data_IF_294594923954
#
_entry.id   IF_294594923954
#
_cell.length_a   1.000
_cell.length_b   1.000
_cell.length_c   1.000
_cell.angle_alpha   90.00
_cell.angle_beta   90.00
_cell.angle_gamma   90.00
#
_symmetry.space_group_name_H-M   'P 1'
#
loop_
_entity.id
_entity.type
_entity.pdbx_description
1 polymer ?
#
# COMPACT_ATOMS: atom_id res chain seq x y z
N UNK A 1 54.37 50.07 -27.73
CA UNK A 1 53.90 48.57 -28.35
C UNK A 1 53.13 48.93 -29.75
N UNK A 2 53.31 49.50 -30.88
CA UNK A 2 52.61 49.67 -31.97
C UNK A 2 51.39 48.59 -32.30
N UNK A 3 50.35 48.99 -31.95
CA UNK A 3 48.66 47.86 -32.33
C UNK A 3 48.85 47.90 -33.80
N UNK A 4 49.12 46.75 -34.78
CA UNK A 4 49.23 46.66 -35.83
C UNK A 4 48.32 46.76 -36.49
N UNK A 5 48.30 48.13 -38.18
CA UNK A 5 47.07 49.13 -38.52
C UNK A 5 45.89 47.56 -38.87
N UNK A 6 46.15 46.74 -38.95
CA UNK A 6 45.06 45.38 -39.49
C UNK A 6 44.09 45.54 -38.68
N UNK A 7 44.54 45.93 -37.26
CA UNK A 7 43.26 45.61 -36.27
C UNK A 7 42.38 47.13 -36.04
N UNK A 8 42.88 48.37 -36.30
CA UNK A 8 42.57 49.68 -36.52
C UNK A 8 41.35 50.02 -37.91
N UNK A 9 41.63 49.64 -38.99
CA UNK A 9 41.47 49.16 -39.89
C UNK A 9 39.51 48.47 -40.11
N UNK A 10 38.74 49.28 -40.37
CA UNK A 10 37.47 49.03 -40.43
C UNK A 10 36.77 48.56 -39.30
N UNK A 11 37.22 48.75 -37.97
CA UNK A 11 36.91 48.44 -36.65
C UNK A 11 35.77 48.26 -36.28
N UNK A 12 34.42 49.38 -36.82
CA UNK A 12 33.06 49.28 -36.62
C UNK A 12 32.44 48.07 -37.46
N UNK A 13 32.67 47.69 -38.71
CA UNK A 13 32.50 46.60 -38.89
C UNK A 13 32.82 45.37 -38.66
N UNK A 14 33.95 45.04 -38.32
CA UNK A 14 34.74 44.05 -37.88
C UNK A 14 33.87 43.43 -36.09
N UNK A 15 33.63 44.51 -35.31
CA UNK A 15 32.81 44.85 -33.98
C UNK A 15 31.43 44.40 -34.68
N UNK A 16 30.39 45.00 -35.62
CA UNK A 16 29.30 44.43 -36.09
C UNK A 16 29.27 43.14 -36.37
N UNK A 17 29.96 42.22 -37.25
CA UNK A 17 30.77 41.04 -37.79
C UNK A 17 30.48 40.39 -36.29
N UNK A 18 31.21 40.21 -35.39
CA UNK A 18 31.60 40.26 -34.14
C UNK A 18 30.17 39.58 -33.37
N UNK A 19 29.55 41.05 -33.22
CA UNK A 19 28.27 40.91 -32.63
C UNK A 19 27.05 39.72 -32.82
N UNK A 20 27.30 39.92 -34.52
CA UNK A 20 25.95 39.03 -34.94
C UNK A 20 26.51 37.60 -35.15
N UNK A 21 27.41 36.88 -34.92
CA UNK A 21 28.11 35.89 -34.81
C UNK A 21 27.94 35.53 -33.57
N UNK A 22 28.31 36.32 -32.71
CA UNK A 22 27.79 36.16 -30.80
C UNK A 22 26.54 35.58 -30.99
N UNK A 23 25.44 36.83 -31.35
CA UNK A 23 24.38 36.09 -31.30
C UNK A 23 24.05 34.86 -32.28
N UNK A 24 24.29 34.91 -32.96
CA UNK A 24 24.08 33.58 -34.00
C UNK A 24 24.28 32.12 -33.23
N UNK A 25 25.38 32.34 -32.58
CA UNK A 25 26.42 31.38 -31.52
C UNK A 25 25.53 31.19 -30.44
N UNK A 26 24.64 32.02 -29.85
CA UNK A 26 24.34 31.77 -28.70
C UNK A 26 22.53 31.04 -29.45
N UNK A 27 21.82 31.34 -30.25
CA UNK A 27 20.80 30.50 -30.42
C UNK A 27 20.95 29.68 -31.46
N UNK A 28 22.46 28.70 -31.79
CA UNK A 28 22.31 27.38 -32.07
C UNK A 28 22.56 27.15 -30.72
N UNK A 29 23.29 27.30 -29.84
CA UNK A 29 23.76 26.87 -28.58
C UNK A 29 22.33 26.35 -28.06
N UNK A 30 21.67 27.14 -27.82
CA UNK A 30 20.24 27.21 -27.28
C UNK A 30 19.63 26.29 -28.26
N UNK A 31 19.51 26.38 -29.48
CA UNK A 31 18.40 25.46 -30.36
C UNK A 31 19.14 23.68 -30.30
N UNK A 32 20.40 23.49 -29.71
CA UNK A 32 21.00 22.72 -29.38
C UNK A 32 20.99 21.59 -27.92
N UNK A 33 20.72 22.50 -26.80
CA UNK A 33 20.14 22.22 -26.15
C UNK A 33 19.19 22.73 -25.06
N UNK A 34 18.32 23.15 -25.43
CA UNK A 34 17.35 23.61 -25.03
C UNK A 34 17.10 23.49 -23.58
N UNK A 35 16.37 24.57 -21.99
CA UNK A 35 16.09 24.17 -21.21
C UNK A 35 14.74 23.71 -20.78
N UNK A 36 14.58 22.56 -20.45
CA UNK A 36 13.35 21.67 -20.69
C UNK A 36 13.25 21.79 -18.93
N UNK A 37 11.24 21.57 -18.71
CA UNK A 37 11.09 21.07 -17.55
C UNK A 37 10.41 19.88 -17.62
N UNK A 38 10.94 18.45 -16.76
CA UNK A 38 10.26 17.32 -16.45
C UNK A 38 9.14 17.28 -15.05
N UNK A 39 8.60 16.47 -14.78
CA UNK A 39 8.00 15.74 -14.10
C UNK A 39 8.68 14.84 -13.75
N UNK A 40 8.45 14.14 -12.23
CA UNK A 40 9.38 13.28 -11.85
C UNK A 40 8.08 12.75 -10.22
N UNK A 41 7.85 11.46 -10.33
CA UNK A 41 7.32 11.23 -8.99
C UNK A 41 8.16 10.69 -8.10
N UNK A 42 8.23 11.04 -6.97
CA UNK A 42 8.87 10.45 -5.65
C UNK A 42 8.41 9.48 -4.49
N UNK A 43 8.78 8.67 -4.43
CA UNK A 43 7.90 7.77 -3.73
C UNK A 43 8.46 8.82 -1.84
N UNK A 44 7.24 8.94 -1.00
CA UNK A 44 7.70 9.25 0.21
C UNK A 44 8.20 8.08 1.10
N UNK A 45 9.05 8.34 1.72
CA UNK A 45 9.97 7.55 2.98
C UNK A 45 8.77 7.12 3.89
N UNK A 46 8.32 6.20 4.34
CA UNK A 46 7.03 5.78 5.20
C UNK A 46 7.75 4.76 6.33
N UNK A 47 8.91 4.16 6.27
CA UNK A 47 9.57 3.64 7.03
C UNK A 47 8.79 3.33 8.52
N UNK A 48 8.55 2.41 9.10
CA UNK A 48 7.70 2.08 10.57
C UNK A 48 8.45 2.53 11.87
N UNK A 49 9.96 2.68 11.80
CA UNK A 49 10.75 3.47 12.74
C UNK A 49 10.99 4.71 12.56
N UNK A 50 10.45 5.35 11.28
CA UNK A 50 10.30 7.11 11.27
C UNK A 50 9.22 7.86 11.96
N UNK A 51 8.12 7.01 11.39
CA UNK A 51 6.95 7.08 12.16
C UNK A 51 6.91 6.83 13.74
N UNK A 52 6.46 7.75 15.12
CA UNK A 52 6.43 7.87 16.26
C UNK A 52 5.44 6.62 16.41
N UNK A 53 5.91 5.28 17.69
CA UNK A 53 5.39 4.45 17.39
C UNK A 53 3.93 4.23 18.12
N UNK A 54 3.42 5.13 18.36
CA UNK A 54 2.20 5.20 18.90
C UNK A 54 1.03 5.40 17.77
N UNK A 55 1.50 5.68 16.95
CA UNK A 55 1.24 6.03 15.49
C UNK A 55 1.46 5.18 14.60
N UNK A 56 0.39 4.84 13.50
CA UNK A 56 0.45 3.96 12.46
C UNK A 56 -0.33 4.31 10.90
N UNK A 57 -0.38 4.78 9.90
CA UNK A 57 -0.75 5.43 8.67
C UNK A 57 -2.06 4.32 8.28
N UNK A 58 -3.48 4.99 8.28
CA UNK A 58 -4.57 4.38 7.77
C UNK A 58 -4.33 4.28 6.35
N UNK A 59 -4.11 4.85 5.66
CA UNK A 59 -3.50 4.39 4.25
C UNK A 59 -1.36 4.65 3.82
N UNK A 60 -1.29 4.17 2.78
CA UNK A 60 0.02 4.33 2.48
C UNK A 60 -0.05 5.87 1.41
N UNK A 61 0.74 6.69 1.99
CA UNK A 61 1.13 8.09 1.78
C UNK A 61 1.31 7.85 -0.16
N UNK A 62 0.76 8.87 -1.07
CA UNK A 62 1.07 8.27 -2.48
C UNK A 62 2.53 9.36 -3.12
N UNK A 63 2.93 8.64 -4.29
CA UNK A 63 3.84 9.81 -4.56
C UNK A 63 3.65 10.81 -4.67
N UNK A 64 4.72 11.66 -4.33
CA UNK A 64 4.40 13.11 -4.95
C UNK A 64 5.56 14.03 -6.25
N UNK A 65 4.41 14.43 -6.95
CA UNK A 65 4.92 14.86 -8.46
C UNK A 65 6.12 16.19 -7.91
N UNK A 66 7.06 15.88 -8.45
CA UNK A 66 8.21 17.37 -8.52
C UNK A 66 8.47 17.77 -9.75
N UNK A 67 8.31 18.92 -10.24
CA UNK A 67 8.93 19.40 -11.47
C UNK A 67 10.51 20.08 -11.50
N UNK A 68 11.13 19.12 -12.37
CA UNK A 68 12.80 19.65 -12.24
C UNK A 68 13.06 20.43 -13.54
N UNK A 69 13.80 21.45 -13.41
CA UNK A 69 14.30 22.57 -14.53
C UNK A 69 15.59 22.04 -14.85
N UNK A 70 16.37 22.09 -15.86
CA UNK A 70 17.66 22.46 -16.45
C UNK A 70 17.63 22.06 -17.72
N UNK A 71 18.77 22.19 -18.40
CA UNK A 71 19.33 22.04 -19.93
C UNK A 71 19.08 20.13 -20.30
N UNK A 72 18.20 20.15 -21.69
CA UNK A 72 17.86 18.88 -22.56
C UNK A 72 19.01 17.77 -21.35
N UNK A 73 20.14 18.33 -21.71
CA UNK A 73 20.96 16.95 -21.46
C UNK A 73 21.00 16.33 -19.97
N UNK A 74 21.27 17.46 -19.20
CA UNK A 74 21.17 17.14 -17.61
C UNK A 74 19.56 16.80 -17.63
N UNK A 75 19.21 17.04 -17.98
CA UNK A 75 17.71 15.92 -17.38
C UNK A 75 17.81 14.44 -18.46
N UNK A 76 18.17 14.40 -19.89
CA UNK A 76 18.74 13.00 -19.94
C UNK A 76 19.24 12.28 -19.45
N UNK A 77 20.22 12.58 -18.82
CA UNK A 77 21.35 11.81 -17.81
C UNK A 77 20.51 12.22 -16.14
N UNK A 78 19.58 12.63 -16.13
CA UNK A 78 18.91 12.54 -15.10
C UNK A 78 18.86 11.28 -14.05
N UNK A 79 18.71 11.13 -13.14
CA UNK A 79 18.55 10.01 -12.06
C UNK A 79 17.48 10.35 -10.91
N UNK A 80 16.27 9.75 -10.50
CA UNK A 80 15.86 10.32 -9.51
C UNK A 80 16.51 9.47 -8.14
N UNK A 81 17.73 9.18 -7.95
CA UNK A 81 18.13 8.73 -6.86
C UNK A 81 19.12 9.68 -6.46
N UNK A 82 19.29 11.00 -7.16
CA UNK A 82 19.85 11.83 -6.70
C UNK A 82 18.94 12.65 -6.15
N UNK A 83 17.51 12.50 -5.74
CA UNK A 83 16.51 13.16 -4.95
C UNK A 83 16.42 12.50 -3.90
N UNK A 84 16.65 13.31 -2.95
CA UNK A 84 16.37 12.71 -0.98
C UNK A 84 15.22 13.27 -0.94
N UNK A 85 14.22 12.74 -0.35
CA UNK A 85 13.20 13.18 0.48
C UNK A 85 13.48 12.93 1.70
N UNK A 86 13.07 13.84 2.65
CA UNK A 86 13.14 13.65 4.29
C UNK A 86 11.73 14.29 4.36
N UNK A 87 11.24 13.33 5.95
CA UNK A 87 9.76 13.79 5.94
C UNK A 87 9.98 13.59 7.63
N UNK A 88 9.73 14.97 8.09
CA UNK A 88 9.23 14.88 9.69
C UNK A 88 8.01 14.42 10.14
N UNK A 89 7.75 13.08 10.45
CA UNK A 89 6.86 12.49 10.93
C UNK A 89 6.68 13.00 12.63
N UNK A 90 8.06 13.72 13.17
CA UNK A 90 7.38 13.88 14.59
C UNK A 90 6.68 15.05 14.88
N UNK A 91 6.55 16.02 13.40
CA UNK A 91 5.44 17.11 13.80
C UNK A 91 3.75 16.60 13.90
N UNK A 92 3.54 15.06 13.77
CA UNK A 92 2.66 14.64 14.36
C UNK A 92 1.93 14.49 15.52
N UNK A 93 1.68 14.77 16.31
CA UNK A 93 1.07 14.83 17.62
C UNK A 93 -0.29 14.02 18.07
N UNK A 94 -1.13 14.13 17.11
CA UNK A 94 -2.27 13.94 17.21
C UNK A 94 -2.71 12.53 16.41
N UNK A 95 -3.90 11.79 16.50
CA UNK A 95 -4.67 11.31 15.29
C UNK A 95 -5.31 11.87 14.44
N UNK A 96 -5.22 11.55 12.89
CA UNK A 96 -6.03 12.62 12.22
C UNK A 96 -5.32 12.55 10.97
N UNK A 97 -5.93 13.38 9.88
CA UNK A 97 -5.58 13.72 8.52
C UNK A 97 -4.51 14.98 9.00
N UNK A 98 -3.13 14.60 8.67
CA UNK A 98 -2.09 15.74 8.64
C UNK A 98 -1.28 16.43 7.97
N UNK A 99 -1.05 17.60 7.43
CA UNK A 99 0.44 18.37 6.19
C UNK A 99 0.99 17.96 7.51
N UNK A 100 1.92 16.75 6.79
CA UNK A 100 3.69 16.62 7.33
C UNK A 100 4.58 17.27 6.36
N UNK A 101 5.42 17.96 6.94
CA UNK A 101 6.23 19.11 6.40
C UNK A 101 7.31 17.78 5.89
N UNK A 102 7.59 17.79 4.18
CA UNK A 102 8.70 17.29 3.51
C UNK A 102 9.81 18.09 3.16
N UNK A 103 10.92 17.78 3.15
CA UNK A 103 12.10 18.62 2.72
C UNK A 103 12.65 17.77 1.58
N UNK A 104 12.60 18.04 0.05
CA UNK A 104 13.65 17.67 -0.96
C UNK A 104 14.40 17.91 -1.49
N UNK A 105 16.11 17.52 -1.43
CA UNK A 105 17.08 17.88 -1.89
C UNK A 105 17.48 16.59 -2.76
N UNK A 106 18.36 17.85 -3.90
CA UNK A 106 18.80 17.34 -5.10
C UNK A 106 20.35 17.24 -4.93
N UNK A 107 21.33 16.20 -5.32
CA UNK A 107 22.19 16.25 -5.20
C UNK A 107 23.04 16.45 -6.54
N UNK A 108 22.26 16.57 -7.66
CA UNK A 108 23.15 17.05 -9.13
C UNK A 108 22.89 18.41 -9.29
N UNK A 109 23.46 19.29 -9.25
CA UNK A 109 23.81 20.54 -9.41
C UNK A 109 23.60 21.40 -10.41
N UNK A 110 23.28 20.39 -11.74
CA UNK A 110 23.01 20.68 -13.40
C UNK A 110 21.41 20.74 -13.14
N UNK A 111 20.65 20.12 -12.43
CA UNK A 111 18.79 20.22 -12.29
C UNK A 111 18.48 21.14 -11.37
N UNK A 112 17.66 21.71 -11.40
CA UNK A 112 16.95 22.93 -10.66
C UNK A 112 15.55 22.02 -9.84
N UNK A 113 15.39 22.25 -8.66
CA UNK A 113 14.18 21.97 -8.22
C UNK A 113 12.77 22.97 -8.29
N UNK A 114 11.69 23.06 -9.20
CA UNK A 114 11.09 23.78 -9.41
C UNK A 114 9.86 23.87 -8.81
N UNK A 115 9.27 24.89 -7.68
CA UNK A 115 8.09 24.54 -6.49
C UNK A 115 7.87 23.07 -6.26
N UNK A 116 9.11 23.14 -5.02
CA UNK A 116 9.16 21.55 -4.64
C UNK A 116 7.95 21.61 -3.45
N UNK A 117 7.31 20.79 -3.29
CA UNK A 117 6.29 20.60 -2.26
C UNK A 117 6.96 20.50 -1.17
N UNK A 118 6.03 21.10 0.10
CA UNK A 118 6.54 21.72 1.45
C UNK A 118 5.95 20.66 2.17
N UNK A 119 4.86 20.02 2.40
CA UNK A 119 4.24 19.03 2.76
C UNK A 119 3.40 18.10 1.83
N UNK A 120 3.41 16.80 2.76
CA UNK A 120 2.17 15.95 2.18
C UNK A 120 1.04 15.60 3.20
N UNK A 121 -0.13 15.55 2.63
CA UNK A 121 -1.18 14.76 3.39
C UNK A 121 -0.86 13.59 3.78
N UNK A 122 -1.03 13.48 5.36
CA UNK A 122 -0.97 11.58 5.88
C UNK A 122 -2.01 11.63 6.45
N UNK A 123 -2.85 10.41 6.57
CA UNK A 123 -3.56 9.81 7.65
C UNK A 123 -3.27 9.39 8.87
N UNK A 124 -2.89 9.37 9.94
CA UNK A 124 -2.25 8.65 10.82
C UNK A 124 -3.53 8.50 12.02
N UNK A 125 -3.24 7.08 12.48
CA UNK A 125 -4.43 6.91 13.46
C UNK A 125 -3.59 6.23 14.54
N UNK A 126 -4.26 5.93 15.84
CA UNK A 126 -3.49 5.13 17.14
C UNK A 126 -3.32 3.97 16.41
N UNK A 127 -2.07 3.56 16.59
CA UNK A 127 -1.44 2.01 16.56
C UNK A 127 -1.82 1.07 18.30
N UNK A 128 -3.11 0.30 17.56
CA UNK A 128 -3.67 -0.51 18.61
C UNK A 128 -3.95 -1.81 18.72
N UNK A 129 -4.02 -2.78 19.01
CA UNK A 129 -4.38 -4.50 19.09
C UNK A 129 -5.51 -5.12 19.60
N UNK A 130 -6.26 -5.67 18.77
CA UNK A 130 -6.88 -6.16 19.35
C UNK A 130 -7.24 -7.90 19.59
N UNK A 131 -7.77 -8.95 20.09
CA UNK A 131 -7.32 -10.32 20.44
C UNK A 131 -9.00 -10.43 19.57
N UNK A 132 -8.98 -11.36 18.57
CA UNK A 132 -10.57 -11.97 18.05
C UNK A 132 -10.46 -13.13 17.68
N UNK A 133 -11.33 -14.00 18.22
CA UNK A 133 -11.68 -15.59 18.24
C UNK A 133 -11.30 -15.53 16.47
N UNK A 134 -11.13 -16.83 16.37
CA UNK A 134 -10.62 -17.92 14.83
C UNK A 134 -12.17 -18.13 14.65
N UNK A 135 -12.95 -17.62 13.71
CA UNK A 135 -14.23 -18.51 13.04
C UNK A 135 -14.06 -19.08 11.94
N UNK A 136 -14.32 -20.06 12.21
CA UNK A 136 -14.37 -21.35 10.76
C UNK A 136 -15.66 -21.00 10.15
N UNK A 137 -15.13 -20.98 8.60
CA UNK A 137 -16.27 -21.28 7.35
C UNK A 137 -15.73 -22.25 7.01
N UNK A 138 -16.67 -23.11 6.72
CA UNK A 138 -17.14 -23.98 5.79
C UNK A 138 -18.18 -23.35 4.60
N UNK A 139 -16.85 -23.97 3.26
CA UNK A 139 -17.42 -22.88 2.08
C UNK A 139 -18.03 -24.26 1.29
N UNK A 140 -17.98 -25.70 1.03
CA UNK A 140 -18.49 -26.84 0.93
C UNK A 140 -18.98 -27.84 1.84
N UNK A 141 -19.81 -28.19 2.09
CA UNK A 141 -20.23 -29.34 3.18
C UNK A 141 -20.00 -30.51 3.09
N UNK A 142 -19.41 -31.34 3.68
CA UNK A 142 -19.03 -32.76 3.71
C UNK A 142 -20.04 -33.97 2.90
N UNK A 143 -19.85 -34.51 2.19
CA UNK A 143 -20.75 -35.21 0.93
C UNK A 143 -22.04 -35.66 1.82
N UNK A 144 -23.00 -36.22 1.45
CA UNK A 144 -24.05 -37.02 1.61
C UNK A 144 -23.84 -38.47 2.97
N UNK A 145 -24.42 -38.14 3.99
CA UNK A 145 -24.27 -39.12 4.99
C UNK A 145 -23.28 -38.89 5.99
N UNK A 146 -22.23 -37.84 5.49
CA UNK A 146 -21.55 -37.29 6.88
C UNK A 146 -22.40 -35.81 7.01
N UNK A 147 -21.38 -35.45 8.65
CA UNK A 147 -21.56 -34.17 9.15
C UNK A 147 -20.99 -33.62 10.20
N UNK A 148 -20.51 -32.48 10.39
CA UNK A 148 -19.71 -32.04 11.08
C UNK A 148 -19.77 -32.09 12.79
N UNK A 149 -19.07 -32.93 13.66
CA UNK A 149 -19.35 -33.12 15.60
C UNK A 149 -18.83 -32.01 15.42
N UNK A 150 -18.02 -31.31 15.27
CA UNK A 150 -17.15 -30.55 15.71
C UNK A 150 -15.64 -29.67 15.15
N UNK A 151 -16.02 -28.48 15.38
CA UNK A 151 -14.59 -27.51 14.99
C UNK A 151 -13.90 -26.52 16.55
N UNK A 152 -12.16 -27.35 15.34
CA UNK A 152 -11.14 -26.58 16.75
C UNK A 152 -10.35 -25.66 16.23
N UNK A 153 -9.97 -24.68 16.35
CA UNK A 153 -9.15 -23.27 16.08
C UNK A 153 -7.77 -23.75 17.14
N UNK A 154 -6.21 -23.43 16.45
CA UNK A 154 -5.51 -23.71 17.67
C UNK A 154 -4.65 -22.83 17.07
N UNK A 155 -4.48 -21.49 17.70
CA UNK A 155 -4.57 -20.78 19.06
C UNK A 155 -6.15 -20.39 18.35
N UNK A 156 -7.06 -20.49 19.59
CA UNK A 156 -8.62 -19.96 19.14
C UNK A 156 -8.83 -18.61 18.93
N UNK A 157 -7.61 -17.65 19.04
CA UNK A 157 -7.66 -16.03 19.14
C UNK A 157 -6.02 -15.95 18.34
N UNK A 158 -6.92 -14.46 17.54
CA UNK A 158 -5.29 -14.22 16.78
C UNK A 158 -5.63 -12.62 17.53
N UNK A 159 -4.37 -12.12 17.30
CA UNK A 159 -3.97 -10.50 17.98
C UNK A 159 -4.11 -9.81 16.48
N UNK A 160 -4.41 -9.17 16.22
CA UNK A 160 -4.46 -7.83 14.92
C UNK A 160 -4.11 -6.61 15.74
N UNK A 161 -2.96 -6.31 15.08
CA UNK A 161 -2.61 -4.90 14.91
C UNK A 161 -3.05 -4.18 14.50
N UNK A 162 -3.05 -2.79 14.26
CA UNK A 162 -3.58 -2.04 13.19
C UNK A 162 -3.84 -0.71 13.54
N UNK A 163 -4.60 0.35 12.70
CA UNK A 163 -5.35 1.41 13.33
C UNK A 163 -6.32 1.32 14.01
N UNK A 164 -6.45 2.02 15.06
CA UNK A 164 -7.98 1.76 15.92
C UNK A 164 -9.43 1.64 15.36
N UNK A 165 -9.42 2.52 14.46
CA UNK A 165 -10.70 2.49 13.61
C UNK A 165 -10.80 1.86 12.97
N UNK A 166 -10.28 1.11 12.10
CA UNK A 166 -10.31 -0.11 11.34
C UNK A 166 -10.56 -1.54 12.07
N UNK A 167 -9.67 -1.64 13.32
CA UNK A 167 -10.02 -3.17 14.33
C UNK A 167 -11.43 -3.50 14.49
N UNK A 168 -12.38 -2.05 14.75
CA UNK A 168 -13.96 -2.29 15.17
C UNK A 168 -14.62 -3.32 14.14
N UNK A 169 -14.85 -4.35 14.73
CA UNK A 169 -15.94 -4.78 14.01
C UNK A 169 -14.81 -5.71 12.92
N UNK A 170 -13.64 -5.93 13.30
CA UNK A 170 -12.72 -7.29 12.30
C UNK A 170 -13.62 -8.80 12.66
N UNK A 171 -13.46 -9.46 11.98
CA UNK A 171 -13.79 -10.80 12.08
C UNK A 171 -12.26 -11.65 11.40
N UNK A 172 -11.64 -12.57 12.11
CA UNK A 172 -10.57 -13.39 12.02
C UNK A 172 -11.48 -14.68 11.30
N UNK A 173 -11.12 -14.58 10.34
CA UNK A 173 -12.17 -16.07 9.25
C UNK A 173 -11.05 -17.18 8.87
N UNK A 174 -11.05 -18.26 8.90
CA UNK A 174 -10.68 -19.62 8.09
C UNK A 174 -11.39 -20.29 7.42
N UNK A 175 -11.25 -20.05 5.94
CA UNK A 175 -12.37 -21.03 4.99
C UNK A 175 -11.40 -22.80 4.99
N UNK A 176 -12.43 -23.51 5.03
CA UNK A 176 -11.96 -24.64 4.76
C UNK A 176 -13.21 -25.64 3.91
N UNK A 177 -12.97 -26.31 2.79
CA UNK A 177 -13.39 -27.06 2.19
C UNK A 177 -13.36 -28.26 2.02
N UNK A 178 -14.62 -28.72 2.77
CA UNK A 178 -14.78 -30.25 3.17
C UNK A 178 -15.59 -31.24 1.83
N UNK A 179 -15.94 -30.51 0.65
CA UNK A 179 -16.59 -31.44 -0.32
C UNK A 179 -16.30 -32.98 -0.42
N UNK A 180 -14.86 -32.76 -0.50
CA UNK A 180 -14.47 -34.65 -0.40
C UNK A 180 -13.93 -34.97 0.90
N UNK A 181 -13.92 -34.86 1.84
CA UNK A 181 -14.05 -35.38 3.22
C UNK A 181 -14.83 -36.18 4.18
N UNK A 182 -14.22 -37.15 4.14
CA UNK A 182 -15.42 -38.20 4.77
C UNK A 182 -14.90 -38.93 6.01
N UNK A 183 -13.44 -37.92 6.85
CA UNK A 183 -12.53 -38.45 7.71
C UNK A 183 -12.47 -36.98 8.53
N UNK A 184 -11.75 -37.36 9.53
CA UNK A 184 -11.07 -35.79 10.11
C UNK A 184 -10.45 -35.09 9.67
N UNK A 185 -10.39 -33.83 9.29
CA UNK A 185 -9.37 -32.93 8.91
C UNK A 185 -8.60 -32.59 9.91
N UNK A 186 -7.54 -32.11 9.31
CA UNK A 186 -6.72 -31.11 10.63
C UNK A 186 -5.74 -30.78 9.12
N UNK A 187 -5.99 -29.56 9.37
CA UNK A 187 -5.38 -28.36 8.98
C UNK A 187 -4.06 -27.86 9.67
N UNK A 188 -3.19 -28.15 9.13
CA UNK A 188 -1.98 -27.38 10.37
C UNK A 188 -1.71 -26.49 10.14
N UNK A 189 -1.48 -25.66 9.15
CA UNK A 189 -1.27 -24.08 8.62
C UNK A 189 -2.07 -23.62 7.55
N UNK A 190 -3.64 -23.16 8.21
CA UNK A 190 -4.53 -22.58 7.66
C UNK A 190 -4.65 -21.39 7.56
N UNK A 191 -4.05 -20.33 6.65
CA UNK A 191 -3.80 -18.99 6.92
C UNK A 191 -5.12 -18.28 7.49
N UNK A 192 -4.96 -16.97 7.98
CA UNK A 192 -5.92 -16.69 8.36
C UNK A 192 -6.38 -15.46 8.14
N UNK A 193 -7.58 -15.33 7.22
CA UNK A 193 -8.19 -13.73 6.78
C UNK A 193 -8.89 -13.13 7.41
N UNK A 194 -8.51 -11.38 7.52
CA UNK A 194 -9.31 -10.79 8.15
C UNK A 194 -10.46 -10.07 7.41
N UNK A 195 -11.53 -10.33 7.70
CA UNK A 195 -13.05 -9.52 7.14
C UNK A 195 -13.61 -8.31 8.38
N UNK A 196 -13.98 -7.54 7.51
CA UNK A 196 -14.71 -6.37 7.78
C UNK A 196 -16.18 -6.60 7.87
N UNK A 197 -16.98 -5.82 8.73
CA UNK A 197 -18.28 -6.02 9.30
C UNK A 197 -19.41 -5.99 7.82
N UNK A 198 -18.75 -5.60 6.72
CA UNK A 198 -19.04 -5.85 5.41
C UNK A 198 -19.23 -6.95 4.40
N UNK A 199 -17.98 -7.70 5.39
CA UNK A 199 -17.51 -8.99 4.63
C UNK A 199 -16.70 -8.82 3.52
N UNK A 200 -16.18 -7.41 3.71
CA UNK A 200 -15.16 -7.27 2.72
C UNK A 200 -13.23 -7.89 3.48
N UNK A 201 -12.31 -8.66 2.17
CA UNK A 201 -10.53 -8.81 2.89
C UNK A 201 -10.47 -7.53 3.25
N UNK A 202 -9.53 -7.72 4.44
CA UNK A 202 -9.24 -6.36 5.24
C UNK A 202 -7.47 -7.11 5.00
N UNK A 203 -6.13 -6.25 3.88
CA UNK A 203 -5.13 -7.05 3.46
C UNK A 203 -3.98 -6.29 4.81
N UNK A 204 -4.40 -4.92 5.17
CA UNK A 204 -2.92 -4.00 5.81
C UNK A 204 -3.34 -4.15 7.00
N UNK A 205 -3.32 -5.22 7.66
CA UNK A 205 -3.10 -5.54 9.56
C UNK A 205 -2.31 -6.36 9.32
N UNK A 206 -1.64 -6.16 10.76
CA UNK A 206 -0.52 -7.17 11.37
C UNK A 206 -1.34 -8.18 11.76
N UNK A 207 -1.47 -9.24 11.95
CA UNK A 207 -2.00 -10.67 11.58
C UNK A 207 -1.12 -11.82 12.80
N UNK A 208 -0.85 -11.80 13.97
CA UNK A 208 -0.08 -12.40 14.68
C UNK A 208 -0.78 -13.66 15.68
N UNK A 209 -1.13 -14.76 15.54
CA UNK A 209 -0.17 -15.98 14.41
C UNK A 209 -0.88 -15.51 13.12
N UNK A 210 -0.05 -15.24 11.75
CA UNK A 210 -1.08 -15.39 10.61
C UNK A 210 -1.40 -16.87 10.26
N UNK A 211 -1.38 -17.98 10.86
CA UNK A 211 -1.64 -19.10 10.64
C UNK A 211 -2.07 -19.70 11.99
N UNK A 212 -3.00 -20.58 12.25
CA UNK A 212 -3.61 -21.33 12.63
C UNK A 212 -3.70 -22.81 12.32
N UNK A 213 -3.78 -23.89 13.06
CA UNK A 213 -3.93 -25.31 13.30
C UNK A 213 -5.75 -25.41 13.11
N UNK A 214 -6.59 -26.29 12.02
CA UNK A 214 -7.77 -25.98 12.31
C UNK A 214 -7.87 -27.80 12.22
N UNK A 215 -9.08 -28.19 13.02
CA UNK A 215 -9.41 -29.66 13.27
C UNK A 215 -10.77 -29.67 13.20
N UNK A 216 -11.55 -30.75 12.16
CA UNK A 216 -12.65 -30.96 12.03
C UNK A 216 -12.82 -32.47 12.31
N UNK A 217 -13.82 -32.30 12.89
CA UNK A 217 -14.60 -33.97 13.05
C UNK A 217 -15.36 -34.09 12.39
N UNK A 218 -15.54 -35.19 11.46
CA UNK A 218 -16.91 -35.39 10.47
C UNK A 218 -16.99 -36.63 11.20
N UNK A 219 -18.57 -36.87 11.60
CA UNK A 219 -18.56 -38.22 12.26
C UNK A 219 -19.79 -38.83 10.98
N UNK A 220 -20.10 -40.05 10.60
CA UNK A 220 -21.53 -40.62 9.87
C UNK A 220 -23.04 -40.10 10.57
N UNK A 221 -23.74 -39.44 9.48
CA UNK A 221 -25.49 -39.21 9.74
C UNK A 221 -26.13 -41.06 10.35
N UNK A 222 -25.75 -41.25 11.35
CA UNK A 222 -26.66 -42.71 11.13
C UNK A 222 -28.29 -42.06 11.42
N UNK A 223 -28.92 -42.16 10.56
CA UNK A 223 -30.30 -42.55 10.65
C UNK A 223 -30.80 -43.86 11.27
N UNK A 224 -30.83 -43.56 12.57
CA UNK A 224 -31.62 -44.75 12.93
C UNK A 224 -33.20 -44.78 12.59
N UNK A 225 -33.46 -45.69 11.43
CA UNK A 225 -34.55 -46.75 11.41
C UNK A 225 -34.94 -46.61 12.79
N UNK A 226 -36.13 -46.11 13.72
CA UNK A 226 -36.95 -46.79 14.27
C UNK A 226 -38.03 -47.15 13.44
N UNK A 227 -37.57 -48.25 13.12
CA UNK A 227 -38.48 -49.53 13.08
C UNK A 227 -39.85 -49.87 13.98
N UNK A 228 -40.52 -48.14 14.48
CA UNK A 228 -41.98 -47.92 14.53
C UNK A 228 -43.15 -48.57 13.38
N UNK A 229 -43.31 -49.84 13.02
CA UNK A 229 -44.68 -49.98 12.82
C UNK A 229 -45.88 -49.09 13.20
N UNK A 230 -46.17 -47.64 12.47
CA UNK A 230 -47.17 -47.26 12.38
C UNK A 230 -46.94 -45.81 11.81
N UNK A 231 -47.75 -45.25 10.44
CA UNK A 231 -47.70 -44.53 9.55
C UNK A 231 -47.80 -43.21 10.18
N UNK A 232 -47.92 -42.49 9.40
CA UNK A 232 -47.09 -41.15 9.15
C UNK A 232 -47.51 -39.50 9.85
N UNK A 233 -46.72 -38.80 10.79
CA UNK A 233 -47.29 -37.24 10.77
C UNK A 233 -46.09 -36.54 10.23
N UNK A 234 -46.57 -35.55 9.11
CA UNK A 234 -45.63 -34.73 8.54
C UNK A 234 -44.74 -33.90 9.65
N UNK A 235 -43.82 -34.01 9.18
CA UNK A 235 -42.39 -33.12 9.66
C UNK A 235 -42.50 -31.78 8.96
N UNK A 236 -42.91 -30.91 9.37
CA UNK A 236 -43.32 -29.48 8.74
C UNK A 236 -41.64 -28.99 8.83
N UNK A 237 -41.68 -28.32 7.58
CA UNK A 237 -39.86 -27.38 7.24
C UNK A 237 -40.05 -26.19 8.28
N UNK A 238 -39.37 -26.09 9.06
CA UNK A 238 -39.33 -24.48 10.29
C UNK A 238 -38.30 -23.61 9.37
N UNK A 239 -39.21 -23.05 8.37
CA UNK A 239 -38.51 -21.66 7.43
C UNK A 239 -38.17 -20.26 8.68
N UNK A 240 -37.21 -20.45 9.22
CA UNK A 240 -36.97 -18.98 9.71
C UNK A 240 -35.36 -18.61 9.22
N UNK A 241 -35.98 -17.52 8.42
CA UNK A 241 -35.78 -15.69 8.71
C UNK A 241 -34.55 -15.80 8.87
N UNK A 242 -34.49 -14.89 8.27
CA UNK A 242 -32.94 -14.21 7.76
C UNK A 242 -33.38 -13.09 9.11
N UNK A 243 -32.17 -12.71 9.44
CA UNK A 243 -31.80 -11.38 9.37
C UNK A 243 -30.69 -10.66 8.59
#
# INVERSE_FOLDING_TARGET
MHVPGFITRNFRLKLGCTIFAMITWVGVVYAGNPPETRTVSLQVPQAPSAIPARFILMQPVPPVAIRIGGARSSLDGFSTASLTVKVNWQSVTTPGEHQVPITITNADSNVELIDPPTSVTANLDTRSSISTPVTIRVTNPPPQGYVISSEAAAPASVVIVGPEQQLKGLEARVTVDLQNQKTNLVVQQALVLIYDARGVQVGDVDVTPGTVKVSIIVGTCSTRLIRSRRAPSRCRVSRAARP
#
